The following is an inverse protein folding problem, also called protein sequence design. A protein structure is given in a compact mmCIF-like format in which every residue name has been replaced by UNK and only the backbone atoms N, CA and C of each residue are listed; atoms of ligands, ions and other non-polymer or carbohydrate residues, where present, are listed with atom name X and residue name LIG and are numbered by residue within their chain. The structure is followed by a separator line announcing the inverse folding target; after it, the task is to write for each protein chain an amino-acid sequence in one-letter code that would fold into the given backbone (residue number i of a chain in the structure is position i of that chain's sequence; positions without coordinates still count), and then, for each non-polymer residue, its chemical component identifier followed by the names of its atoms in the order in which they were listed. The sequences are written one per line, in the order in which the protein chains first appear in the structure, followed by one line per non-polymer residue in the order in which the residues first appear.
data_IF_266246938233
#
_entry.id   IF_266246938233
#
_cell.length_a   1.000
_cell.length_b   1.000
_cell.length_c   1.000
_cell.angle_alpha   90.00
_cell.angle_beta   90.00
_cell.angle_gamma   90.00
#
_symmetry.space_group_name_H-M   'P 1'
#
loop_
_entity.id
_entity.type
_entity.pdbx_description
1 polymer ?
#
# COMPACT_ATOMS: atom_id res chain seq x y z
N UNK A 1 31.83 -21.89 1.14
CA UNK A 1 30.45 -22.60 0.92
C UNK A 1 29.35 -21.66 1.21
N UNK A 2 29.07 -20.57 0.88
CA UNK A 2 28.09 -19.75 0.94
C UNK A 2 28.23 -18.98 -0.27
N UNK A 3 28.59 -19.12 -1.58
CA UNK A 3 28.68 -18.48 -2.95
C UNK A 3 28.08 -18.87 -3.77
N UNK A 4 26.89 -19.42 -3.44
CA UNK A 4 26.01 -19.70 -4.67
C UNK A 4 24.48 -19.15 -5.07
N UNK A 5 24.35 -18.10 -3.87
CA UNK A 5 23.11 -17.44 -3.79
C UNK A 5 23.02 -16.06 -4.53
N UNK A 6 24.46 -15.64 -4.61
CA UNK A 6 25.02 -14.67 -4.35
C UNK A 6 24.69 -13.51 -5.86
N UNK A 7 24.02 -14.03 -6.77
CA UNK A 7 24.56 -13.31 -7.95
C UNK A 7 23.20 -12.40 -8.34
N UNK A 8 22.19 -12.23 -7.25
CA UNK A 8 21.12 -11.15 -7.88
C UNK A 8 20.26 -10.87 -6.19
N UNK A 9 20.49 -11.20 -4.98
CA UNK A 9 19.75 -11.19 -4.19
C UNK A 9 20.79 -10.84 -2.76
N UNK A 10 20.70 -9.73 -2.32
CA UNK A 10 21.44 -9.20 -1.04
C UNK A 10 21.01 -10.45 0.24
N UNK A 11 21.54 -10.89 0.47
CA UNK A 11 21.32 -12.30 2.25
C UNK A 11 21.06 -11.46 3.07
N UNK A 12 20.10 -12.19 3.92
CA UNK A 12 19.76 -11.81 4.86
C UNK A 12 20.45 -10.66 5.57
N UNK A 13 21.95 -10.74 6.23
CA UNK A 13 22.48 -10.05 6.82
C UNK A 13 22.59 -8.54 5.74
N UNK A 14 23.24 -8.80 4.73
CA UNK A 14 23.44 -7.61 3.62
C UNK A 14 21.80 -6.79 4.20
N UNK A 15 20.10 -7.40 3.96
CA UNK A 15 19.31 -6.66 3.91
C UNK A 15 19.29 -5.65 6.02
N UNK A 16 19.93 -6.83 6.24
CA UNK A 16 20.02 -6.00 8.00
C UNK A 16 20.35 -4.53 7.89
N UNK A 17 21.98 -4.73 7.22
CA UNK A 17 22.81 -3.67 7.36
C UNK A 17 21.79 -2.19 6.56
N UNK A 18 21.31 -2.71 5.35
CA UNK A 18 20.55 -2.05 4.45
C UNK A 18 19.71 -1.37 5.40
N UNK A 19 18.61 -2.06 5.60
CA UNK A 19 17.75 -1.78 6.68
C UNK A 19 18.03 -0.64 8.12
N UNK A 20 19.53 -1.36 8.84
CA UNK A 20 19.75 -0.53 9.32
C UNK A 20 20.27 0.89 9.07
N UNK A 21 21.14 1.15 7.79
CA UNK A 21 21.24 2.27 7.36
C UNK A 21 20.40 3.13 7.14
N UNK A 22 19.38 2.18 6.62
CA UNK A 22 17.74 3.81 6.53
C UNK A 22 17.69 4.07 7.88
N UNK A 23 17.27 3.01 8.26
CA UNK A 23 16.60 3.93 9.86
C UNK A 23 17.34 4.55 10.76
N UNK A 24 18.78 4.51 10.32
CA UNK A 24 19.87 5.86 10.79
C UNK A 24 19.56 7.19 10.00
N UNK A 25 19.58 6.70 8.71
CA UNK A 25 19.32 7.99 7.94
C UNK A 25 18.07 9.05 8.13
N UNK A 26 16.96 7.90 8.13
CA UNK A 26 15.59 8.30 8.39
C UNK A 26 15.36 8.37 9.90
N UNK A 27 15.50 7.67 10.65
CA UNK A 27 14.71 7.90 12.13
C UNK A 27 13.87 6.13 11.83
N UNK A 28 14.21 5.75 13.47
CA UNK A 28 12.92 4.70 13.18
C UNK A 28 11.40 5.10 13.74
N UNK A 29 11.16 6.48 13.96
CA UNK A 29 9.98 7.06 14.23
C UNK A 29 9.37 7.36 12.86
N UNK A 30 10.50 7.77 11.81
CA UNK A 30 9.94 8.38 10.48
C UNK A 30 9.07 7.50 9.46
N UNK A 31 9.90 6.30 9.59
CA UNK A 31 9.84 4.88 8.65
C UNK A 31 7.98 4.46 8.96
N UNK A 32 7.46 4.18 10.00
CA UNK A 32 6.70 3.73 9.96
C UNK A 32 5.17 4.94 9.90
N UNK A 33 5.57 6.21 9.61
CA UNK A 33 4.75 7.72 9.95
C UNK A 33 5.12 7.50 8.75
N UNK A 34 5.65 7.60 7.47
CA UNK A 34 5.48 7.23 6.01
C UNK A 34 4.51 5.89 5.20
N UNK A 35 4.73 4.94 5.95
CA UNK A 35 4.24 3.73 6.00
C UNK A 35 2.83 4.07 5.80
N UNK A 36 2.32 4.62 6.86
CA UNK A 36 0.72 5.18 7.53
C UNK A 36 0.16 5.95 6.28
N UNK A 37 0.96 7.09 6.31
CA UNK A 37 0.55 8.16 5.16
C UNK A 37 0.20 7.09 4.18
N UNK A 38 1.26 6.94 3.72
CA UNK A 38 1.11 5.70 2.10
C UNK A 38 0.13 4.88 2.54
N UNK A 39 -0.40 3.98 3.22
CA UNK A 39 -1.35 3.35 3.44
C UNK A 39 -2.76 3.59 3.54
N UNK A 40 -2.96 4.90 3.99
CA UNK A 40 -4.00 5.52 4.21
C UNK A 40 -4.40 6.32 2.87
N UNK A 41 -3.52 6.89 2.22
CA UNK A 41 -3.55 7.31 0.71
C UNK A 41 -3.46 6.21 -0.13
N UNK A 42 -3.05 4.87 -0.05
CA UNK A 42 -3.55 4.02 -0.75
C UNK A 42 -5.10 3.40 -0.63
N UNK A 43 -5.45 3.47 0.60
CA UNK A 43 -6.60 2.77 1.17
C UNK A 43 -7.68 3.62 0.54
N UNK A 44 -7.61 5.07 1.08
CA UNK A 44 -8.63 5.68 -0.17
C UNK A 44 -8.72 5.92 -1.59
N UNK A 45 -7.23 6.03 -2.13
CA UNK A 45 -7.20 5.16 -3.62
C UNK A 45 -8.48 4.07 -3.97
N UNK A 46 -7.89 3.40 -3.20
CA UNK A 46 -8.70 1.82 -3.53
C UNK A 46 -9.92 2.41 -3.35
N UNK A 47 -10.50 2.78 -2.60
CA UNK A 47 -12.33 3.32 -2.11
C UNK A 47 -12.88 4.18 -3.28
N UNK A 48 -11.78 4.99 -3.74
CA UNK A 48 -12.25 5.99 -4.89
C UNK A 48 -12.44 5.48 -6.32
N UNK A 49 -11.65 4.14 -6.24
CA UNK A 49 -11.44 3.50 -7.66
C UNK A 49 -12.89 2.77 -7.95
N UNK A 50 -13.04 1.58 -6.74
CA UNK A 50 -14.23 0.87 -6.52
C UNK A 50 -15.59 2.02 -5.89
N UNK A 51 -15.86 2.72 -5.87
CA UNK A 51 -16.96 3.47 -5.35
C UNK A 51 -17.55 4.23 -7.47
N UNK A 52 -16.53 4.43 -7.96
CA UNK A 52 -17.08 4.33 -9.12
C UNK A 52 -17.34 3.56 -10.25
N UNK A 53 -16.99 2.04 -9.39
CA UNK A 53 -17.63 1.14 -10.26
C UNK A 53 -18.89 0.78 -10.04
N UNK A 54 -19.23 0.49 -8.54
CA UNK A 54 -20.54 0.56 -7.91
C UNK A 54 -22.09 1.62 -8.22
N UNK A 55 -21.37 2.60 -8.39
CA UNK A 55 -22.11 3.77 -8.47
C UNK A 55 -23.30 3.98 -9.73
N UNK A 56 -22.73 3.13 -10.77
CA UNK A 56 -23.39 2.70 -12.47
C UNK A 56 -24.86 2.07 -12.30
N UNK A 57 -25.05 1.23 -11.08
CA UNK A 57 -25.96 0.16 -11.04
C UNK A 57 -27.34 0.78 -10.41
N UNK A 58 -27.65 1.92 -9.49
CA UNK A 58 -28.72 1.97 -8.47
C UNK A 58 -29.39 3.52 -9.08
N UNK A 59 -29.30 3.58 -10.03
CA UNK A 59 -30.50 4.46 -10.61
C UNK A 59 -31.72 3.97 -11.72
N UNK A 60 -32.48 3.21 -10.59
CA UNK A 60 -34.03 3.32 -11.09
C UNK A 60 -35.12 3.56 -10.13
N UNK A 61 -35.44 5.01 -10.75
CA UNK A 61 -36.52 5.48 -9.57
C UNK A 61 -37.46 4.73 -9.49
N UNK A 62 -37.68 4.39 -8.41
CA UNK A 62 -39.18 3.60 -7.82
C UNK A 62 -40.15 5.20 -7.42
N UNK A 63 -40.47 5.58 -8.41
CA UNK A 63 -41.87 6.92 -7.88
C UNK A 63 -42.72 6.56 -9.26
N UNK A 64 -43.30 5.86 -9.74
CA UNK A 64 -45.05 6.25 -10.33
C UNK A 64 -46.07 4.73 -10.35
N UNK A 65 -46.95 5.08 -9.33
CA UNK A 65 -48.10 4.68 -9.91
C UNK A 65 -48.78 5.05 -8.33
N UNK A 66 -49.55 5.94 -8.69
CA UNK A 66 -50.81 6.48 -8.26
C UNK A 66 -51.14 5.90 -9.49
N UNK A 67 -52.43 5.11 -8.67
CA UNK A 67 -53.68 4.62 -9.21
C UNK A 67 -54.62 3.93 -7.93
#
# INVERSE_FOLDING_TARGET
MTSLFAFGMPGPMEMMIILAIVLLLFGGARLPSLMRNLGRSAKEFQKGVQGVDDEDYDEKPAREKHE
#
